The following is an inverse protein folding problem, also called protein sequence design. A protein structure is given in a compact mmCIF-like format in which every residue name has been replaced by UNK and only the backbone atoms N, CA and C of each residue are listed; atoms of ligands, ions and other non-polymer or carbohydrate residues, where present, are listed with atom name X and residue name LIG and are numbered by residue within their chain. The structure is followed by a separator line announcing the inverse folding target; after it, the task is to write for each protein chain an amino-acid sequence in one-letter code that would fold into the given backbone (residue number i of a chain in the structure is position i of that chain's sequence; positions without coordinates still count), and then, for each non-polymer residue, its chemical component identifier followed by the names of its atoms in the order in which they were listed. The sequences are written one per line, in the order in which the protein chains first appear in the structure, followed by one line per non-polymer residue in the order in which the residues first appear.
data_IF_574243125431
#
_entry.id   IF_574243125431
#
_cell.length_a   1.000
_cell.length_b   1.000
_cell.length_c   1.000
_cell.angle_alpha   90.00
_cell.angle_beta   90.00
_cell.angle_gamma   90.00
#
_symmetry.space_group_name_H-M   'P 1'
#
loop_
_entity.id
_entity.type
_entity.pdbx_description
1 polymer ?
#
# COMPACT_ATOMS: atom_id res chain seq x y z
N UNK A 1 -15.19 18.59 20.29
CA UNK A 1 -13.88 18.22 20.82
C UNK A 1 -12.66 18.54 19.69
N UNK A 2 -11.44 18.71 19.79
CA UNK A 2 -10.52 19.43 18.70
C UNK A 2 -10.29 18.78 17.30
N UNK A 3 -10.71 18.45 16.27
CA UNK A 3 -10.60 18.40 15.03
C UNK A 3 -8.87 18.80 14.75
N UNK A 4 -8.21 17.60 15.14
CA UNK A 4 -6.91 17.23 14.60
C UNK A 4 -6.32 18.28 13.21
N UNK A 5 -6.64 19.66 13.06
CA UNK A 5 -6.23 20.14 11.96
C UNK A 5 -4.79 19.82 11.46
N UNK A 6 -4.25 18.70 10.78
CA UNK A 6 -2.99 18.39 10.48
C UNK A 6 -2.77 19.28 9.05
N UNK A 7 -1.77 20.01 9.32
CA UNK A 7 -0.99 20.84 8.54
C UNK A 7 -0.66 20.34 7.15
N UNK A 8 -0.52 20.55 5.61
CA UNK A 8 -0.10 20.29 4.44
C UNK A 8 1.15 19.37 5.12
N UNK A 9 1.97 19.99 5.62
CA UNK A 9 3.69 19.63 5.86
C UNK A 9 3.64 18.92 6.90
N UNK A 10 2.74 18.78 7.84
CA UNK A 10 2.96 17.50 8.55
C UNK A 10 2.13 16.32 7.66
N UNK A 11 1.95 16.57 7.35
CA UNK A 11 0.73 15.30 6.75
C UNK A 11 1.62 14.34 5.65
N UNK A 12 2.43 15.26 5.15
CA UNK A 12 3.50 15.26 3.71
C UNK A 12 4.73 14.40 4.91
N UNK A 13 4.81 14.60 5.99
CA UNK A 13 6.05 13.87 6.87
C UNK A 13 5.29 12.87 7.21
N UNK A 14 4.55 12.88 7.77
CA UNK A 14 2.98 11.44 8.32
C UNK A 14 3.77 10.22 7.04
N UNK A 15 3.43 10.64 5.87
CA UNK A 15 3.41 10.06 4.95
C UNK A 15 4.91 9.63 4.07
N UNK A 16 5.49 10.08 4.65
CA UNK A 16 7.41 9.76 4.36
C UNK A 16 7.46 9.07 5.16
N UNK A 17 7.21 8.73 6.72
CA UNK A 17 7.40 7.94 7.55
C UNK A 17 6.67 6.83 7.39
N UNK A 18 5.54 6.80 6.91
CA UNK A 18 4.43 5.69 6.58
C UNK A 18 5.35 5.11 6.09
N UNK A 19 5.64 5.65 4.57
CA UNK A 19 6.45 4.77 3.33
C UNK A 19 7.66 3.87 3.94
N UNK A 20 8.69 4.83 4.41
CA UNK A 20 9.40 4.25 4.93
C UNK A 20 9.21 2.90 5.60
N UNK A 21 7.64 3.07 6.63
CA UNK A 21 7.59 1.76 7.79
C UNK A 21 6.72 0.77 6.90
N UNK A 22 6.45 0.86 6.10
CA UNK A 22 5.55 0.30 4.94
C UNK A 22 6.53 -0.53 4.42
N UNK A 23 7.65 0.36 3.65
CA UNK A 23 8.61 -0.08 2.72
C UNK A 23 9.24 -1.48 3.15
N UNK A 24 9.36 -1.25 4.73
CA UNK A 24 10.42 -2.45 5.51
C UNK A 24 9.44 -3.24 6.25
N UNK A 25 8.20 -3.34 5.68
CA UNK A 25 7.18 -4.26 6.66
C UNK A 25 7.15 -5.20 4.91
N UNK A 26 7.57 -5.18 3.65
CA UNK A 26 7.62 -6.36 3.49
C UNK A 26 9.12 -7.35 3.29
N UNK A 27 10.07 -6.69 4.01
CA UNK A 27 11.43 -7.48 4.62
C UNK A 27 10.92 -8.69 5.97
N UNK A 28 10.06 -8.13 6.91
CA UNK A 28 9.42 -8.71 7.46
C UNK A 28 8.32 -9.69 7.33
N UNK A 29 7.50 -9.23 6.72
CA UNK A 29 6.73 -9.99 6.09
C UNK A 29 7.42 -11.49 5.30
N UNK A 30 8.37 -11.19 4.23
CA UNK A 30 8.96 -11.88 4.10
C UNK A 30 9.30 -12.85 4.58
N UNK A 31 10.17 -12.72 5.48
CA UNK A 31 10.89 -13.30 6.53
C UNK A 31 9.92 -14.74 7.57
N UNK A 32 8.62 -14.10 8.15
CA UNK A 32 7.91 -14.59 8.36
C UNK A 32 7.35 -15.77 8.21
N UNK A 33 7.18 -15.19 6.41
CA UNK A 33 6.52 -16.29 5.76
C UNK A 33 7.18 -18.05 5.11
N UNK A 34 8.35 -17.56 5.67
CA UNK A 34 9.16 -18.52 5.82
C UNK A 34 8.55 -19.79 7.09
N UNK A 35 7.95 -19.31 7.68
CA UNK A 35 7.24 -20.27 8.66
C UNK A 35 6.31 -20.06 9.17
N UNK A 36 5.42 -18.89 9.12
CA UNK A 36 3.90 -18.66 9.09
C UNK A 36 3.05 -18.74 8.13
N UNK A 37 2.15 -18.88 7.68
CA UNK A 37 1.23 -19.31 6.46
C UNK A 37 0.51 -17.43 6.15
N UNK A 38 0.30 -17.25 4.99
CA UNK A 38 -0.55 -16.06 4.37
C UNK A 38 -1.18 -15.43 5.31
N UNK A 39 -2.34 -15.98 5.46
CA UNK A 39 -3.69 -15.64 6.12
C UNK A 39 -3.49 -15.48 7.52
N UNK A 40 -2.72 -16.30 7.95
CA UNK A 40 -2.21 -16.21 9.59
C UNK A 40 -1.74 -15.07 9.83
N UNK A 41 -0.61 -14.91 9.33
CA UNK A 41 0.13 -13.80 9.29
C UNK A 41 -0.72 -12.62 9.09
N UNK A 42 -1.67 -12.74 8.50
CA UNK A 42 -2.34 -11.29 8.16
C UNK A 42 -3.37 -11.33 9.22
N UNK A 43 -4.21 -12.13 9.96
CA UNK A 43 -4.63 -12.38 10.71
C UNK A 43 -4.28 -11.91 12.28
N UNK A 44 -3.39 -12.46 12.53
CA UNK A 44 -2.51 -12.31 13.76
C UNK A 44 -2.15 -10.71 14.29
N UNK A 45 -1.29 -10.50 12.59
CA UNK A 45 -0.64 -8.92 12.83
C UNK A 45 -1.95 -8.04 13.02
N UNK A 46 -2.77 -7.73 12.03
CA UNK A 46 -3.52 -6.97 12.01
C UNK A 46 -4.73 -7.01 13.31
N UNK A 47 -4.87 -8.44 13.58
CA UNK A 47 -5.69 -8.14 15.16
C UNK A 47 -4.92 -7.37 16.32
N UNK A 48 -3.58 -7.89 16.29
CA UNK A 48 -2.84 -7.65 17.21
C UNK A 48 -2.88 -5.94 16.80
N UNK A 49 -2.42 -5.47 16.24
CA UNK A 49 -2.78 -4.08 16.15
C UNK A 49 -3.88 -3.36 16.56
N UNK A 50 -4.72 -3.98 15.89
CA UNK A 50 -6.07 -3.66 16.28
C UNK A 50 -6.42 -3.26 18.11
N UNK A 51 -6.02 -4.83 18.38
CA UNK A 51 -6.20 -4.79 20.01
C UNK A 51 -5.64 -3.60 20.92
N UNK A 52 -4.21 -3.35 20.47
CA UNK A 52 -3.50 -2.55 21.03
C UNK A 52 -4.17 -1.58 20.83
N UNK A 53 -4.20 -0.49 19.38
CA UNK A 53 -5.24 0.40 19.51
C UNK A 53 -6.51 0.76 20.04
N UNK A 54 -6.63 -0.43 19.88
CA UNK A 54 -8.90 -0.06 20.66
C UNK A 54 -8.53 -0.31 22.05
N UNK A 55 -6.91 -0.63 22.91
CA UNK A 55 -7.41 -0.31 24.51
C UNK A 55 -7.00 1.27 24.24
N UNK A 56 -6.58 1.18 23.53
CA UNK A 56 -6.10 3.27 23.82
C UNK A 56 -6.63 4.21 23.39
N UNK A 57 -7.84 3.58 22.57
CA UNK A 57 -8.79 4.71 22.01
C UNK A 57 -10.18 4.24 22.14
N UNK A 58 -10.47 3.51 22.97
CA UNK A 58 -11.64 2.47 22.85
C UNK A 58 -13.14 3.83 23.01
N UNK A 59 -12.53 4.33 24.35
CA UNK A 59 -13.66 5.58 24.65
C UNK A 59 -13.95 6.43 23.41
N UNK A 60 -13.10 7.03 22.18
CA UNK A 60 -13.08 7.91 21.18
C UNK A 60 -14.10 6.70 19.93
N UNK A 61 -13.36 5.43 19.86
CA UNK A 61 -14.43 4.82 19.38
C UNK A 61 -15.84 4.52 19.08
N UNK A 62 -15.87 4.16 20.66
CA UNK A 62 -17.70 4.06 21.02
C UNK A 62 -18.11 5.31 20.98
N UNK A 63 -17.73 6.40 21.06
CA UNK A 63 -17.86 8.12 21.19
C UNK A 63 -18.78 7.82 19.08
N UNK A 64 -17.61 7.87 18.70
CA UNK A 64 -17.72 7.88 16.80
C UNK A 64 -18.56 7.36 16.47
N UNK A 65 -18.92 5.96 17.24
CA UNK A 65 -19.37 4.88 15.86
C UNK A 65 -21.36 5.15 16.88
N UNK A 66 -21.79 5.82 18.32
CA UNK A 66 -22.40 6.40 18.41
C UNK A 66 -22.98 7.24 17.65
N UNK A 67 -22.44 8.27 17.31
CA UNK A 67 -23.07 9.66 17.07
C UNK A 67 -22.89 9.42 15.32
N UNK A 68 -21.98 8.43 14.63
CA UNK A 68 -22.08 7.90 13.17
C UNK A 68 -22.59 5.83 13.04
N UNK A 69 -22.80 5.74 13.33
CA UNK A 69 -23.00 4.26 12.97
C UNK A 69 -22.51 3.75 11.42
N UNK A 70 -23.11 4.58 10.77
CA UNK A 70 -22.67 4.23 9.70
C UNK A 70 -21.05 4.26 9.58
N UNK A 71 -19.91 4.45 10.04
CA UNK A 71 -18.55 4.33 9.88
C UNK A 71 -18.60 2.78 10.35
N UNK A 72 -19.35 2.39 10.98
CA UNK A 72 -18.62 0.62 10.89
C UNK A 72 -18.91 -0.09 9.53
N UNK A 73 -19.73 0.57 8.74
CA UNK A 73 -20.51 -0.11 7.43
C UNK A 73 -18.98 0.02 6.44
N UNK A 74 -18.83 1.88 6.68
CA UNK A 74 -17.54 2.13 5.89
C UNK A 74 -16.33 1.23 5.96
N UNK A 75 -16.38 0.77 7.16
CA UNK A 75 -14.62 0.10 7.78
C UNK A 75 -14.19 -1.32 7.12
N UNK A 76 -15.92 -1.67 7.15
CA UNK A 76 -16.00 -2.79 6.64
C UNK A 76 -16.04 -3.01 5.20
N UNK A 77 -16.26 -1.99 4.39
CA UNK A 77 -16.13 -2.02 2.81
C UNK A 77 -14.30 -1.49 2.75
N UNK A 78 -13.97 -0.64 3.23
CA UNK A 78 -12.99 -0.43 2.99
C UNK A 78 -11.71 -1.22 3.89
N UNK A 79 -12.14 -1.89 5.03
CA UNK A 79 -11.20 -3.48 5.38
C UNK A 79 -11.31 -4.52 4.38
N UNK A 80 -12.36 -4.85 4.01
CA UNK A 80 -12.61 -6.08 2.66
C UNK A 80 -11.57 -5.99 1.67
N UNK A 81 -11.64 -3.83 0.89
CA UNK A 81 -10.75 -4.23 -0.09
C UNK A 81 -9.23 -4.29 -0.21
N UNK A 82 -8.96 -3.59 1.52
CA UNK A 82 -7.80 -3.99 2.25
C UNK A 82 -7.06 -5.28 2.39
N UNK A 83 -8.29 -6.14 2.84
CA UNK A 83 -7.83 -7.54 3.19
C UNK A 83 -7.69 -8.30 1.81
N UNK A 84 -8.02 -7.90 0.77
CA UNK A 84 -8.03 -8.72 -0.32
C UNK A 84 -6.83 -8.11 -1.09
N UNK A 85 -6.65 -6.64 -0.99
CA UNK A 85 -5.04 -6.36 -1.42
C UNK A 85 -4.03 -7.08 -0.56
N UNK A 86 -4.16 -7.00 0.64
CA UNK A 86 -3.00 -8.01 1.40
C UNK A 86 -3.00 -9.37 1.52
N UNK A 87 -4.09 -10.11 0.95
CA UNK A 87 -4.30 -11.22 0.96
C UNK A 87 -3.31 -11.67 -0.41
N UNK A 88 -3.91 -10.91 -1.50
CA UNK A 88 -3.01 -11.12 -2.64
C UNK A 88 -1.23 -10.78 -2.88
N UNK A 89 -1.09 -9.54 -1.79
CA UNK A 89 0.23 -9.23 -1.27
C UNK A 89 1.12 -10.61 -0.80
N UNK A 90 0.32 -10.30 0.01
CA UNK A 90 1.19 -12.04 1.02
C UNK A 90 1.01 -12.86 0.21
N UNK A 91 0.67 -13.55 -0.58
CA UNK A 91 -0.05 -14.77 -1.10
C UNK A 91 1.45 -14.46 -2.03
N UNK A 92 1.31 -13.39 -2.82
CA UNK A 92 2.34 -13.42 -3.94
C UNK A 92 4.12 -13.20 -3.55
N UNK A 93 4.07 -12.98 -2.14
CA UNK A 93 4.81 -12.63 -1.74
C UNK A 93 6.01 -13.58 -1.56
N UNK A 94 5.09 -14.88 -1.28
CA UNK A 94 5.22 -16.72 -1.05
C UNK A 94 6.36 -16.55 -2.88
N UNK A 95 5.93 -16.36 -3.54
CA UNK A 95 6.73 -16.74 -5.10
C UNK A 95 7.10 -15.54 -5.46
N UNK A 96 7.59 -14.54 -4.96
CA UNK A 96 8.54 -13.51 -5.50
C UNK A 96 9.61 -12.78 -4.39
N UNK A 97 9.88 -11.77 -4.67
CA UNK A 97 11.52 -11.40 -3.76
C UNK A 97 10.30 -9.97 -3.44
N UNK A 98 10.48 -9.43 -1.97
CA UNK A 98 10.11 -8.59 -1.39
C UNK A 98 10.04 -7.06 -2.56
N UNK A 99 11.32 -7.20 -3.05
CA UNK A 99 11.71 -5.51 -4.11
C UNK A 99 10.77 -5.57 -5.26
N UNK A 100 10.37 -6.79 -5.85
CA UNK A 100 9.38 -7.27 -6.79
C UNK A 100 8.07 -6.73 -6.59
N UNK A 101 7.58 -7.60 -5.36
CA UNK A 101 6.15 -7.62 -5.18
C UNK A 101 6.19 -5.97 -4.77
N UNK A 102 6.54 -5.23 -4.12
CA UNK A 102 6.70 -3.57 -4.02
C UNK A 102 6.40 -2.55 -4.57
N UNK A 103 7.25 -3.43 -6.07
CA UNK A 103 7.13 -2.35 -7.28
C UNK A 103 6.00 -2.80 -8.11
N UNK A 104 5.26 -3.66 -8.23
CA UNK A 104 4.23 -4.58 -8.91
C UNK A 104 3.11 -3.65 -7.78
N UNK A 105 2.56 -3.75 -6.56
CA UNK A 105 2.06 -3.14 -5.68
C UNK A 105 1.75 -1.72 -5.76
N UNK A 106 2.87 -1.44 -5.81
CA UNK A 106 2.64 0.68 -5.68
C UNK A 106 2.56 0.81 -7.08
N UNK A 107 2.34 0.19 -8.33
CA UNK A 107 2.12 0.59 -9.54
C UNK A 107 0.63 0.57 -8.79
N UNK A 108 -0.01 0.69 -8.21
CA UNK A 108 -1.69 1.08 -8.14
C UNK A 108 -1.63 2.53 -8.64
N UNK A 109 -0.25 3.39 -7.91
CA UNK A 109 -0.45 5.26 -7.84
C UNK A 109 -0.67 5.51 -9.36
N UNK A 110 -0.27 4.69 -10.16
CA UNK A 110 -0.80 5.07 -11.42
C UNK A 110 -2.02 4.52 -12.06
N UNK A 111 -2.23 3.15 -11.48
CA UNK A 111 -3.67 2.64 -12.07
C UNK A 111 -5.08 3.56 -11.46
N UNK A 112 -4.75 4.21 -10.21
CA UNK A 112 -5.99 5.44 -9.71
C UNK A 112 -6.26 6.21 -11.02
N UNK A 113 -5.51 6.90 -11.41
CA UNK A 113 -5.92 8.03 -11.67
C UNK A 113 -6.83 7.60 -13.43
N UNK A 114 -6.48 6.07 -13.76
CA UNK A 114 -7.06 5.48 -15.15
C UNK A 114 -8.27 5.17 -14.77
N UNK A 115 -8.54 4.32 -12.96
CA UNK A 115 -9.78 4.06 -12.54
C UNK A 115 -10.60 5.35 -12.30
N UNK A 116 -10.10 6.15 -11.55
CA UNK A 116 -10.91 7.39 -11.89
C UNK A 116 -11.36 7.98 -13.14
N UNK A 117 -10.56 8.17 -13.94
CA UNK A 117 -11.05 8.38 -15.67
C UNK A 117 -12.36 7.71 -15.92
N UNK A 118 -11.68 6.38 -15.91
CA UNK A 118 -13.11 5.44 -16.21
C UNK A 118 -14.46 5.75 -15.42
N UNK A 119 -14.43 5.89 -13.96
CA UNK A 119 -15.31 5.88 -13.27
C UNK A 119 -16.10 7.42 -13.83
N UNK A 120 -15.53 8.42 -14.06
CA UNK A 120 -15.81 9.79 -14.72
C UNK A 120 -15.93 9.70 -15.76
N UNK A 121 -15.72 8.95 -16.79
CA UNK A 121 -16.40 8.70 -18.27
C UNK A 121 -15.83 9.74 -18.57
N UNK A 122 -14.18 10.01 -18.12
CA UNK A 122 -13.31 11.48 -18.74
C UNK A 122 -11.91 10.39 -19.59
N UNK A 123 -11.72 10.63 -20.48
CA UNK A 123 -10.51 10.77 -20.88
C UNK A 123 -9.31 10.98 -20.08
N UNK A 124 -8.32 10.30 -19.33
CA UNK A 124 -7.35 10.94 -18.78
C UNK A 124 -6.29 11.48 -19.42
N UNK A 125 -6.07 12.92 -18.45
CA UNK A 125 -4.45 13.60 -19.08
C UNK A 125 -3.71 12.70 -20.05
N UNK A 126 -3.28 13.87 -21.04
CA UNK A 126 -1.66 13.36 -21.71
C UNK A 126 -0.90 12.30 -20.98
N UNK A 127 -0.48 13.62 -20.28
CA UNK A 127 0.65 12.76 -18.98
C UNK A 127 0.37 11.54 -18.10
N UNK A 128 -0.67 11.42 -17.80
CA UNK A 128 -1.37 10.26 -17.01
C UNK A 128 -1.40 9.05 -17.89
N UNK A 129 -2.05 9.29 -18.93
CA UNK A 129 -1.65 7.94 -20.18
C UNK A 129 -0.28 7.96 -20.44
N UNK A 130 0.48 8.40 -20.99
CA UNK A 130 2.30 8.60 -21.18
C UNK A 130 2.74 7.90 -19.64
N UNK A 131 2.38 8.09 -18.33
CA UNK A 131 2.78 7.91 -17.20
C UNK A 131 2.38 6.26 -17.32
N UNK A 132 1.36 6.54 -17.39
CA UNK A 132 0.65 4.61 -17.46
C UNK A 132 1.32 3.52 -18.23
N UNK A 133 1.57 4.05 -19.87
CA UNK A 133 2.12 3.22 -20.33
C UNK A 133 4.21 3.31 -19.87
N UNK A 134 4.96 4.23 -19.74
CA UNK A 134 5.58 3.77 -18.95
C UNK A 134 6.07 2.76 -17.74
N UNK A 135 4.78 2.93 -16.86
CA UNK A 135 4.79 2.17 -15.77
C UNK A 135 4.46 0.84 -16.13
N UNK A 136 3.52 0.76 -16.99
CA UNK A 136 3.56 -1.42 -17.69
C UNK A 136 4.85 -1.68 -18.21
N UNK A 137 5.50 -0.49 -19.19
CA UNK A 137 6.65 -1.09 -19.87
C UNK A 137 7.86 -1.52 -18.75
N UNK A 138 7.60 -0.36 -17.39
CA UNK A 138 8.61 -0.87 -16.02
C UNK A 138 8.26 -2.51 -16.01
N UNK A 139 7.08 -2.18 -15.63
CA UNK A 139 6.80 -3.84 -14.81
C UNK A 139 6.59 -4.83 -15.56
N UNK A 140 6.84 -4.78 -17.02
CA UNK A 140 7.70 -6.14 -18.17
C UNK A 140 8.94 -6.08 -17.91
N UNK A 141 9.82 -5.16 -18.14
CA UNK A 141 10.82 -5.06 -17.33
C UNK A 141 11.47 -5.92 -15.99
N UNK A 142 10.78 -5.16 -14.95
CA UNK A 142 10.96 -5.95 -13.90
C UNK A 142 10.61 -7.21 -13.81
N UNK A 143 9.37 -7.87 -14.44
CA UNK A 143 9.19 -9.58 -14.58
C UNK A 143 10.14 -10.23 -15.06
N UNK A 144 10.61 -9.70 -16.29
CA UNK A 144 11.77 -10.53 -17.27
C UNK A 144 13.06 -11.07 -16.34
N UNK A 145 13.27 -9.60 -15.90
CA UNK A 145 14.46 -9.21 -14.87
C UNK A 145 14.56 -10.30 -14.28
N UNK A 146 13.30 -10.78 -13.13
CA UNK A 146 13.28 -11.63 -12.73
C UNK A 146 12.86 -12.88 -12.87
N UNK A 147 12.97 -13.71 -13.91
CA UNK A 147 13.03 -14.63 -14.78
C UNK A 147 14.65 -15.33 -13.95
N UNK A 148 15.36 -14.55 -14.23
CA UNK A 148 17.20 -14.58 -13.29
C UNK A 148 17.32 -15.12 -12.22
N UNK A 149 16.46 -15.11 -11.48
CA UNK A 149 16.62 -14.73 -9.81
C UNK A 149 15.45 -15.44 -9.37
N UNK A 150 15.00 -16.68 -9.37
CA UNK A 150 13.94 -17.38 -8.93
C UNK A 150 14.05 -18.62 -8.94
N UNK A 151 15.41 -19.25 -8.15
CA UNK A 151 15.38 -20.69 -7.55
C UNK A 151 14.33 -21.03 -6.88
N UNK A 152 12.84 -20.52 -7.00
CA UNK A 152 12.12 -20.93 -5.74
C UNK A 152 11.12 -21.94 -6.02
N UNK A 153 11.02 -22.52 -5.23
CA UNK A 153 10.15 -24.09 -5.01
C UNK A 153 8.75 -23.31 -5.66
N UNK A 154 8.54 -24.08 -6.77
CA UNK A 154 6.71 -23.71 -7.20
C UNK A 154 6.69 -22.83 -8.83
N UNK A 155 8.41 -23.07 -9.28
CA UNK A 155 7.74 -22.13 -10.88
C UNK A 155 6.64 -22.63 -11.87
N UNK A 156 5.47 -22.20 -11.24
CA UNK A 156 4.58 -22.17 -12.62
C UNK A 156 4.45 -20.78 -13.18
N UNK A 157 5.16 -21.03 -14.04
CA UNK A 157 5.21 -19.47 -15.39
C UNK A 157 4.15 -20.48 -16.46
N UNK A 158 2.82 -18.99 -15.72
CA UNK A 158 1.53 -19.18 -16.92
C UNK A 158 2.34 -18.60 -18.02
N UNK A 159 3.48 -17.21 -18.21
CA UNK A 159 3.45 -16.89 -19.46
C UNK A 159 4.84 -16.96 -19.92
N UNK A 160 5.56 -16.88 -20.39
CA UNK A 160 7.23 -16.92 -20.69
C UNK A 160 7.48 -15.73 -20.04
N UNK A 161 7.90 -15.35 -18.36
CA UNK A 161 8.00 -14.05 -17.50
C UNK A 161 7.15 -14.06 -16.64
N UNK A 162 5.88 -14.17 -16.32
CA UNK A 162 5.06 -14.07 -15.45
C UNK A 162 4.79 -15.23 -14.44
N UNK A 163 5.39 -15.23 -13.14
CA UNK A 163 4.94 -16.55 -12.07
C UNK A 163 3.40 -15.92 -11.46
N UNK A 164 3.33 -16.85 -10.91
CA UNK A 164 1.98 -16.58 -10.16
C UNK A 164 2.24 -15.34 -8.81
N UNK A 165 3.77 -15.40 -8.41
CA UNK A 165 3.89 -14.12 -7.41
C UNK A 165 3.84 -13.04 -7.72
N UNK A 166 3.78 -12.43 -9.21
CA UNK A 166 3.94 -11.44 -10.10
C UNK A 166 2.44 -11.56 -10.58
N UNK A 167 1.94 -12.06 -10.78
CA UNK A 167 0.10 -11.90 -11.17
C UNK A 167 -0.19 -11.54 -9.98
N UNK A 168 -0.15 -12.21 -8.33
CA UNK A 168 -1.03 -11.86 -7.52
C UNK A 168 -0.44 -10.26 -6.51
N UNK A 169 0.59 -9.64 -6.95
CA UNK A 169 1.11 -8.81 -6.84
C UNK A 169 0.76 -7.32 -7.45
N UNK A 170 -0.07 -7.92 -9.18
CA UNK A 170 -1.10 -6.51 -9.47
C UNK A 170 -2.67 -6.68 -9.06
N UNK A 171 -2.70 -8.34 -8.89
CA UNK A 171 -4.02 -7.96 -8.06
C UNK A 171 -4.37 -7.29 -6.90
N UNK A 172 -3.10 -7.02 -6.04
CA UNK A 172 -2.88 -6.32 -4.89
C UNK A 172 -3.20 -5.11 -5.68
N UNK A 173 -1.98 -4.69 -6.61
CA UNK A 173 -2.00 -3.14 -7.39
C UNK A 173 -3.54 -2.38 -7.62
N UNK A 174 -4.45 -3.61 -7.86
CA UNK A 174 -5.79 -3.22 -8.25
C UNK A 174 -6.54 -2.99 -7.10
N UNK A 175 -6.35 -3.88 -6.63
CA UNK A 175 -7.02 -4.10 -4.68
C UNK A 175 -6.77 -2.45 -4.57
N UNK A 176 -5.57 -1.92 -4.17
CA UNK A 176 -4.46 -1.09 -3.89
C UNK A 176 -5.51 0.59 -4.35
N UNK A 177 -5.27 0.27 -5.40
CA UNK A 177 -5.68 1.35 -6.04
C UNK A 177 -7.53 1.69 -5.26
N UNK A 178 -8.13 0.68 -5.89
CA UNK A 178 -9.69 0.88 -5.38
C UNK A 178 -9.61 1.09 -3.89
N UNK A 179 -8.59 1.13 -2.84
CA UNK A 179 -8.75 1.25 -1.28
C UNK A 179 -8.36 2.63 -0.88
N UNK A 180 -7.15 2.94 -2.20
CA UNK A 180 -6.94 4.68 -2.09
C UNK A 180 -8.18 5.70 -2.24
N UNK A 181 -8.44 5.14 -3.77
CA UNK A 181 -10.11 6.01 -4.06
C UNK A 181 -10.91 6.15 -3.04
N UNK A 182 -11.21 4.72 -2.23
CA UNK A 182 -12.41 4.29 -1.35
C UNK A 182 -11.89 5.22 -0.29
N UNK A 183 -10.78 5.38 0.50
CA UNK A 183 -9.91 5.90 1.62
C UNK A 183 -10.25 7.31 1.23
N UNK A 184 -9.91 8.06 0.02
CA UNK A 184 -10.42 9.61 -0.20
C UNK A 184 -11.29 10.03 -0.06
N UNK A 185 -12.21 9.04 -0.40
CA UNK A 185 -13.68 9.66 -0.15
C UNK A 185 -14.36 8.86 1.09
N UNK A 186 -14.26 8.35 2.14
CA UNK A 186 -14.71 7.79 3.37
C UNK A 186 -14.19 8.95 4.44
N UNK A 187 -12.87 8.87 4.12
CA UNK A 187 -11.86 9.98 5.28
C UNK A 187 -12.27 11.16 5.20
N UNK A 188 -13.18 11.67 4.28
CA UNK A 188 -13.79 13.38 4.57
C UNK A 188 -14.73 13.19 5.03
N UNK A 189 -15.42 11.90 5.51
CA UNK A 189 -16.83 12.02 5.72
C UNK A 189 -17.38 11.03 6.96
N UNK A 190 -16.13 10.25 7.63
CA UNK A 190 -16.46 9.83 9.12
C UNK A 190 -14.56 10.68 9.71
N UNK A 191 -14.54 10.03 11.14
CA UNK A 191 -13.29 10.77 11.83
C UNK A 191 -12.21 9.49 11.11
N UNK A 192 -11.03 10.17 10.43
CA UNK A 192 -10.22 9.01 9.73
C UNK A 192 -9.17 8.36 10.60
N UNK A 193 -9.04 8.79 11.78
CA UNK A 193 -8.68 7.76 13.20
C UNK A 193 -9.25 6.61 13.31
N UNK A 194 -10.60 6.92 13.82
CA UNK A 194 -11.53 5.75 14.24
C UNK A 194 -11.94 4.88 12.87
N UNK A 195 -11.85 5.35 11.62
CA UNK A 195 -12.25 4.49 10.68
C UNK A 195 -10.72 4.01 10.56
N UNK A 196 -9.54 4.15 10.70
CA UNK A 196 -8.42 3.51 10.38
C UNK A 196 -7.76 2.46 11.70
N UNK A 197 -8.51 2.69 12.42
CA UNK A 197 -8.44 1.40 13.60
C UNK A 197 -9.21 0.76 13.35
N UNK A 198 -10.82 0.39 12.67
CA UNK A 198 -11.53 -0.39 12.67
C UNK A 198 -12.02 -1.30 11.72
N UNK A 199 -11.23 -0.53 10.38
CA UNK A 199 -10.63 -1.65 8.76
C UNK A 199 -9.65 -2.30 9.40
N UNK A 200 -8.15 -1.94 9.97
CA UNK A 200 -7.58 -2.76 10.22
C UNK A 200 -8.41 -3.91 11.11
N UNK A 201 -9.56 -3.68 12.24
CA UNK A 201 -9.50 -4.68 13.09
C UNK A 201 -10.07 -5.58 12.20
N UNK A 202 -11.46 -5.33 11.10
CA UNK A 202 -12.18 -5.83 10.09
C UNK A 202 -10.95 -6.60 9.04
N UNK A 203 -9.76 -6.59 8.91
CA UNK A 203 -8.41 -7.19 8.00
C UNK A 203 -8.51 -8.13 9.08
N UNK A 204 -7.76 -7.98 10.53
CA UNK A 204 -7.55 -9.30 11.35
C UNK A 204 -8.36 -10.15 11.57
N UNK A 205 -10.01 -9.72 11.68
CA UNK A 205 -11.23 -10.82 11.72
C UNK A 205 -11.12 -11.44 10.19
N UNK A 206 -11.39 -11.02 9.49
CA UNK A 206 -10.97 -11.50 7.90
C UNK A 206 -9.97 -12.91 8.05
N UNK A 207 -8.42 -12.08 8.03
CA UNK A 207 -7.75 -12.67 8.34
C UNK A 207 -7.69 -14.52 8.85
N UNK A 208 -8.22 -13.79 10.40
CA UNK A 208 -8.04 -14.90 11.20
C UNK A 208 -8.85 -16.40 10.75
N UNK A 209 -10.54 -15.81 10.36
CA UNK A 209 -11.24 -16.77 9.55
C UNK A 209 -11.18 -17.34 8.65
N UNK A 210 -10.36 -16.63 7.98
CA UNK A 210 -9.84 -17.33 6.06
C UNK A 210 -8.78 -18.08 5.98
N UNK A 211 -7.86 -18.20 7.78
CA UNK A 211 -6.64 -18.67 7.92
C UNK A 211 -7.03 -20.27 8.83
N UNK A 212 -8.34 -19.82 9.57
CA UNK A 212 -8.81 -21.22 10.28
C UNK A 212 -9.35 -21.81 9.26
N UNK A 213 -10.39 -21.23 8.06
CA UNK A 213 -10.66 -22.02 6.86
C UNK A 213 -9.65 -23.02 6.08
N UNK A 214 -8.92 -22.49 5.37
CA UNK A 214 -7.95 -22.82 5.03
C UNK A 214 -6.66 -22.72 4.95
N UNK A 215 -5.79 -22.55 6.65
CA UNK A 215 -4.65 -22.85 6.83
C UNK A 215 -4.47 -23.57 7.83
N UNK A 216 -3.38 -23.95 8.38
CA UNK A 216 -3.39 -24.98 9.79
C UNK A 216 -2.19 -23.51 10.75
N UNK A 217 -3.58 -22.51 11.45
CA UNK A 217 -2.80 -21.58 12.00
C UNK A 217 -2.31 -22.00 13.37
N UNK A 218 -0.65 -20.99 13.40
CA UNK A 218 0.01 -21.30 14.72
C UNK A 218 0.59 -19.72 15.20
N UNK A 219 1.08 -19.53 15.99
CA UNK A 219 1.83 -18.80 16.37
C UNK A 219 3.18 -18.91 16.35
N UNK A 220 3.71 -17.51 16.42
CA UNK A 220 5.33 -17.68 16.17
C UNK A 220 6.02 -18.82 17.28
N UNK A 221 7.20 -19.53 16.50
CA UNK A 221 7.89 -20.37 17.56
C UNK A 221 8.93 -20.26 18.13
N UNK A 222 9.09 -18.93 18.16
CA UNK A 222 10.29 -18.51 18.56
C UNK A 222 10.41 -16.81 18.96
N UNK A 223 11.71 -16.29 19.85
CA UNK A 223 11.49 -14.98 20.28
C UNK A 223 11.42 -13.90 18.82
N UNK A 224 12.41 -14.40 17.85
CA UNK A 224 12.78 -13.47 16.79
C UNK A 224 11.48 -13.28 15.70
N UNK A 225 10.85 -14.27 15.71
CA UNK A 225 9.42 -14.15 14.69
C UNK A 225 8.67 -13.39 15.94
N UNK A 226 8.36 -13.31 17.35
CA UNK A 226 7.08 -12.67 17.66
C UNK A 226 8.10 -11.11 17.94
N UNK A 227 9.18 -10.73 18.30
CA UNK A 227 9.75 -9.47 18.12
C UNK A 227 9.67 -8.77 16.72
N UNK A 228 10.00 -9.69 15.58
CA UNK A 228 9.62 -9.15 13.87
C UNK A 228 8.15 -8.96 14.06
N UNK A 229 7.11 -9.96 14.78
CA UNK A 229 5.86 -9.58 14.47
C UNK A 229 4.96 -8.59 15.34
N UNK A 230 5.22 -7.86 16.34
CA UNK A 230 5.59 -7.16 17.27
C UNK A 230 5.71 -5.81 16.47
N UNK A 231 6.92 -5.74 16.08
CA UNK A 231 6.94 -4.44 14.97
C UNK A 231 6.25 -4.36 13.90
N UNK A 232 6.01 -5.54 13.15
CA UNK A 232 4.93 -5.73 11.87
C UNK A 232 3.32 -5.01 12.29
N UNK A 233 3.48 -5.62 13.54
CA UNK A 233 2.12 -4.87 13.84
C UNK A 233 1.58 -3.70 14.34
N UNK A 234 2.82 -3.50 15.42
CA UNK A 234 2.83 -2.38 15.92
C UNK A 234 3.34 -1.02 15.38
N UNK A 235 4.40 -1.39 14.49
CA UNK A 235 4.83 -0.26 13.84
C UNK A 235 4.64 0.08 12.58
N UNK A 236 4.71 -0.68 11.64
CA UNK A 236 4.08 -1.25 10.24
C UNK A 236 2.90 -1.32 9.49
N UNK A 237 2.02 -2.20 10.65
CA UNK A 237 0.81 -1.86 10.83
C UNK A 237 -0.21 -1.21 11.38
N UNK A 238 0.05 -1.02 12.64
CA UNK A 238 -0.56 0.00 13.38
C UNK A 238 -0.42 1.51 13.15
N UNK A 239 1.08 1.98 13.00
CA UNK A 239 1.09 3.38 12.43
C UNK A 239 0.86 3.48 11.17
N UNK A 240 1.35 2.33 9.97
CA UNK A 240 1.56 2.18 8.29
C UNK A 240 -0.22 2.71 7.97
N UNK A 241 -1.07 1.79 9.09
CA UNK A 241 -2.54 1.58 8.26
C UNK A 241 -3.49 2.86 8.79
N UNK A 242 -2.83 3.09 10.14
CA UNK A 242 -4.31 3.99 11.12
C UNK A 242 -3.68 5.38 10.91
N UNK A 243 -2.30 5.62 10.09
CA UNK A 243 -2.45 6.87 10.45
C UNK A 243 -2.26 7.10 9.05
N UNK A 244 -3.13 6.87 7.63
CA UNK A 244 -3.43 6.87 6.41
C UNK A 244 -4.08 7.44 5.72
N UNK A 245 -5.83 7.02 6.69
CA UNK A 245 -6.70 8.27 6.42
C UNK A 245 -6.54 9.64 7.01
N UNK A 246 -5.50 9.81 8.31
CA UNK A 246 -5.51 11.21 9.00
C UNK A 246 -4.31 11.90 8.07
N UNK A 247 -3.47 11.17 7.32
CA UNK A 247 -2.16 11.84 6.59
C UNK A 247 -2.78 12.81 5.20
N UNK A 248 -3.65 11.20 4.41
CA UNK A 248 -4.63 11.87 3.20
C UNK A 248 -5.49 13.34 3.64
N UNK A 249 -5.67 13.19 4.75
CA UNK A 249 -7.11 14.34 4.79
C UNK A 249 -6.75 15.84 4.17
N UNK A 250 -5.42 16.28 4.75
CA UNK A 250 -5.08 17.29 3.96
C UNK A 250 -4.51 17.31 2.42
N UNK A 251 -3.80 16.14 2.02
CA UNK A 251 -3.09 15.92 1.16
C UNK A 251 -4.39 15.78 -0.20
N UNK A 252 -3.91 16.31 -1.70
CA UNK A 252 -4.35 16.04 -2.81
C UNK A 252 -3.67 14.16 -2.84
N UNK A 253 -4.67 13.23 -3.32
CA UNK A 253 -4.10 12.05 -3.92
C UNK A 253 -3.01 11.95 -5.06
N UNK A 254 -2.68 12.67 -5.87
CA UNK A 254 -1.59 12.93 -6.54
C UNK A 254 -0.39 13.45 -5.57
N UNK A 255 -0.41 14.13 -4.25
CA UNK A 255 0.46 14.67 -3.59
C UNK A 255 0.85 13.11 -2.66
N UNK A 256 0.11 12.59 -2.06
CA UNK A 256 0.28 11.49 -1.36
C UNK A 256 0.65 10.27 -2.12
N UNK A 257 0.52 10.24 -3.86
CA UNK A 257 1.56 9.10 -4.52
C UNK A 257 2.44 9.49 -4.54
N UNK A 258 3.02 10.40 -4.93
CA UNK A 258 4.25 10.82 -5.16
C UNK A 258 5.33 10.24 -4.17
N UNK A 259 4.76 10.77 -2.45
CA UNK A 259 5.61 10.15 -1.54
C UNK A 259 4.92 8.87 -0.95
N UNK A 260 4.25 8.24 -1.31
CA UNK A 260 4.38 6.86 -1.54
C UNK A 260 5.18 6.00 -2.36
N UNK A 261 5.95 6.71 -3.22
CA UNK A 261 6.77 6.05 -3.98
C UNK A 261 7.84 6.15 -3.67
N UNK A 262 8.42 6.19 -2.19
CA UNK A 262 9.65 6.59 -1.43
C UNK A 262 9.60 5.12 -0.77
N UNK A 263 8.17 3.87 -0.69
CA UNK A 263 7.82 2.67 -0.11
C UNK A 263 8.97 1.99 -1.11
N UNK A 264 8.55 1.61 -2.39
CA UNK A 264 9.11 0.87 -3.01
C UNK A 264 10.77 0.87 -2.85
N UNK A 265 11.34 2.36 -2.86
CA UNK A 265 13.28 2.26 -3.03
C UNK A 265 13.32 1.75 -1.66
N UNK A 266 12.32 2.11 -0.26
CA UNK A 266 12.89 1.55 1.27
C UNK A 266 12.95 -0.25 0.84
N UNK A 267 12.52 -0.29 0.25
CA UNK A 267 12.17 -2.08 0.01
C UNK A 267 13.11 -2.76 -0.60
N UNK A 268 13.45 -2.02 -1.97
CA UNK A 268 14.55 -2.20 -2.59
C UNK A 268 15.94 -2.18 -2.00
N UNK A 269 16.65 -1.15 -1.20
CA UNK A 269 17.17 -1.26 -0.67
C UNK A 269 17.79 -1.53 0.38
N UNK A 270 16.51 -2.39 1.34
CA UNK A 270 16.59 -2.83 1.96
C UNK A 270 16.44 -4.67 2.32
N UNK A 271 15.87 -5.02 0.83
CA UNK A 271 15.86 -6.10 -0.12
C UNK A 271 17.65 -6.66 -0.13
N UNK A 272 17.69 -5.60 -0.60
CA UNK A 272 19.58 -5.71 -1.61
C UNK A 272 20.11 -5.84 0.44
N UNK A 273 20.07 -5.27 0.87
CA UNK A 273 21.24 -5.40 2.35
C UNK A 273 20.66 -6.50 3.17
N UNK A 274 19.40 -6.99 3.40
CA UNK A 274 19.70 -7.89 4.41
C UNK A 274 19.05 -9.14 3.71
N UNK A 275 18.31 -9.54 2.22
CA UNK A 275 17.55 -10.66 2.03
C UNK A 275 18.67 -11.33 1.06
N UNK A 276 19.77 -10.07 -0.10
CA UNK A 276 20.01 -10.39 -1.05
C UNK A 276 19.38 -10.17 -2.75
N UNK A 277 18.32 -9.76 -2.16
CA UNK A 277 17.23 -9.21 -3.44
C UNK A 277 18.22 -8.97 -4.66
N UNK A 278 18.35 -8.85 -5.41
CA UNK A 278 18.71 -8.29 -6.82
C UNK A 278 17.90 -8.54 -7.82
N UNK A 279 17.67 -7.13 -8.40
CA UNK A 279 16.79 -6.85 -9.47
C UNK A 279 17.23 -7.35 -10.71
N UNK A 280 18.57 -7.19 -10.86
CA UNK A 280 19.35 -7.44 -12.31
C UNK A 280 19.79 -6.14 -12.84
N UNK A 281 19.77 -6.41 -13.49
CA UNK A 281 20.33 -5.06 -14.95
C UNK A 281 18.73 -4.42 -14.95
N UNK A 282 18.26 -5.14 -16.25
CA UNK A 282 16.72 -4.86 -16.92
C UNK A 282 16.03 -4.77 -15.44
N UNK A 283 15.84 -5.69 -14.89
CA UNK A 283 14.36 -4.98 -13.35
C UNK A 283 15.45 -3.79 -12.83
N UNK A 284 16.81 -3.37 -12.82
CA UNK A 284 16.73 -1.99 -12.44
C UNK A 284 16.17 -0.84 -13.43
N UNK A 285 16.22 -0.92 -14.75
CA UNK A 285 15.96 0.07 -15.58
C UNK A 285 14.14 -0.06 -15.69
N UNK A 286 13.53 -1.10 -15.16
CA UNK A 286 12.11 -1.39 -15.14
C UNK A 286 11.73 -0.38 -13.77
N UNK A 287 12.22 -0.88 -12.69
CA UNK A 287 12.14 -0.22 -11.80
C UNK A 287 12.43 1.42 -11.57
N UNK A 288 13.71 1.64 -12.37
CA UNK A 288 13.53 3.11 -12.88
C UNK A 288 12.34 3.80 -13.44
N UNK A 289 11.93 2.84 -14.74
CA UNK A 289 10.73 3.38 -15.43
C UNK A 289 9.30 3.73 -14.65
N UNK A 290 8.81 2.38 -13.96
CA UNK A 290 7.81 2.80 -12.58
C UNK A 290 8.17 3.68 -11.64
N UNK A 291 9.31 4.30 -11.32
CA UNK A 291 9.08 5.18 -10.72
C UNK A 291 9.34 6.70 -11.47
N UNK A 292 9.90 6.80 -12.72
CA UNK A 292 9.53 7.74 -13.45
C UNK A 292 8.43 7.58 -13.84
N UNK A 293 6.44 6.93 -14.37
CA UNK A 293 5.96 7.62 -14.30
C UNK A 293 5.13 7.66 -13.32
N UNK A 294 5.20 7.10 -11.70
CA UNK A 294 4.64 7.68 -10.63
C UNK A 294 4.96 9.30 -10.40
N UNK A 295 6.19 9.73 -10.51
CA UNK A 295 6.38 10.93 -10.59
C UNK A 295 5.72 11.82 -11.92
N UNK A 296 6.27 11.32 -13.12
CA UNK A 296 5.65 11.79 -14.07
C UNK A 296 4.03 13.02 -13.73
N UNK A 297 3.33 12.97 -13.89
CA UNK A 297 2.02 12.77 -13.75
C UNK A 297 2.03 14.42 -12.59
N UNK A 298 2.94 14.34 -11.12
CA UNK A 298 2.85 14.85 -10.46
C UNK A 298 4.13 16.13 -10.53
N UNK A 299 5.02 16.35 -11.97
CA UNK A 299 5.73 17.55 -12.27
C UNK A 299 4.77 18.81 -12.81
N UNK A 300 5.43 19.44 -11.95
CA UNK A 300 4.39 21.04 -12.49
C UNK A 300 4.99 21.38 -13.63
N UNK A 301 4.56 21.07 -14.91
CA UNK A 301 5.22 21.40 -16.31
C UNK A 301 5.16 22.65 -16.56
N UNK A 302 4.08 23.61 -15.94
CA UNK A 302 3.27 25.22 -16.62
C UNK A 302 4.84 26.02 -15.37
N UNK A 303 5.79 24.96 -14.55
CA UNK A 303 6.53 26.27 -13.80
C UNK A 303 7.90 25.81 -14.25
N UNK A 304 7.86 25.02 -14.97
CA UNK A 304 9.57 24.11 -15.63
C UNK A 304 9.66 25.09 -17.35
N UNK A 305 8.31 25.03 -17.31
CA UNK A 305 8.20 26.24 -19.05
C UNK A 305 8.02 27.25 -19.06
N UNK A 306 8.03 28.16 -17.93
CA UNK A 306 8.08 29.22 -17.62
C UNK A 306 8.44 29.78 -15.87
N UNK A 307 9.91 29.68 -15.79
CA UNK A 307 11.00 29.64 -14.88
C UNK A 307 10.25 31.30 -14.45
N UNK A 308 9.71 32.51 -14.94
CA UNK A 308 9.95 33.54 -14.78
C UNK A 308 8.63 34.32 -14.28
N UNK A 309 7.36 33.86 -14.53
CA UNK A 309 6.37 34.78 -13.88
C UNK A 309 5.93 33.88 -13.00
N UNK A 310 6.07 34.35 -11.08
CA UNK A 310 5.64 34.26 -10.14
C UNK A 310 4.43 34.70 -9.84
N UNK A 311 2.75 34.14 -10.28
CA UNK A 311 1.83 34.64 -10.21
C UNK A 311 1.21 33.61 -9.41
N UNK A 312 0.50 33.31 -8.13
CA UNK A 312 -0.13 32.21 -7.25
C UNK A 312 -1.15 32.45 -7.97
N UNK A 313 -1.84 31.29 -9.20
CA UNK A 313 -3.11 31.01 -9.49
C UNK A 313 -3.29 29.85 -8.88
N UNK A 314 -4.16 29.70 -7.54
CA UNK A 314 -4.94 29.32 -7.38
C UNK A 314 -5.84 28.50 -8.34
N UNK A 315 -5.87 27.01 -8.35
CA UNK A 315 -6.37 26.08 -9.73
C UNK A 315 -7.63 26.24 -8.66
N UNK A 316 -8.50 26.57 -9.08
CA UNK A 316 -9.89 26.26 -8.65
C UNK A 316 -10.52 24.65 -9.72
N UNK A 317 -10.28 23.93 -8.81
CA UNK A 317 -11.41 22.49 -9.86
C UNK A 317 -12.51 22.51 -8.78
N UNK A 318 -13.68 23.22 -9.58
CA UNK A 318 -14.80 22.94 -9.37
C UNK A 318 -15.20 21.87 -8.34
N UNK A 319 -15.73 22.36 -7.26
CA UNK A 319 -16.17 20.97 -6.74
C UNK A 319 -17.47 19.65 -7.02
#
# INVERSE_FOLDING_TARGET
MNNIEISFKTGCLIIVAMSIVRGSAFLFSKQLLGSIEPLNLLGIRFLLAFLILFIFFSGKIVEDIKENPHIVSASFLLGGVYYLCMTAELVGLQYTTASICSFLENSAIVIVPVIEAILLRRFPPRVIAVSTIITFIGIGLIVLGSGSASNGIGNIRLFSGFGIGEILCMIAAFSYAAAIIITDRISKKYDPMTLGILYVGVMGVMGLITSFMFEAPHLPDDSTQWIMLLILAVVCTGFGFTMQPIAQKPLSSETTGIIIAINPLTTAVLGWLFMGDSLGSIGIVGAVLILSGIILPNINWSKLAHPGNGVYQNSNYPR
#
